data_IF_679443852305
#
_entry.id   IF_679443852305
#
_cell.length_a   1.000
_cell.length_b   1.000
_cell.length_c   1.000
_cell.angle_alpha   90.00
_cell.angle_beta   90.00
_cell.angle_gamma   90.00
#
_symmetry.space_group_name_H-M   'P 1'
#
loop_
_entity.id
_entity.type
_entity.pdbx_description
1 polymer ?
#
# COMPACT_ATOMS: atom_id res chain seq x y z
N UNK A 1 -1.88 7.43 -21.03
CA UNK A 1 -1.21 6.44 -20.21
C UNK A 1 -2.39 5.29 -20.15
N UNK A 2 -1.93 4.26 -20.57
CA UNK A 2 -2.53 2.80 -20.04
C UNK A 2 -3.22 2.59 -18.73
N UNK A 3 -4.24 2.60 -18.61
CA UNK A 3 -4.81 2.15 -17.35
C UNK A 3 -4.04 1.29 -16.44
N UNK A 4 -3.16 0.14 -17.05
CA UNK A 4 -2.19 -1.10 -15.95
C UNK A 4 -1.11 0.28 -15.68
N UNK A 5 -0.78 1.05 -16.46
CA UNK A 5 0.52 2.15 -15.80
C UNK A 5 -0.08 2.98 -15.06
N UNK A 6 -0.94 3.47 -14.60
CA UNK A 6 -2.19 4.52 -13.88
C UNK A 6 -1.81 3.76 -12.21
N UNK A 7 -2.40 2.49 -11.92
CA UNK A 7 -2.70 1.92 -11.21
C UNK A 7 -1.46 1.43 -10.69
N UNK A 8 -0.49 1.25 -11.01
CA UNK A 8 0.90 1.00 -10.42
C UNK A 8 1.45 2.37 -10.14
N UNK A 9 1.47 3.12 -10.53
CA UNK A 9 1.61 4.49 -10.15
C UNK A 9 0.79 5.02 -8.80
N UNK A 10 -0.70 4.98 -8.93
CA UNK A 10 -1.44 4.99 -8.09
C UNK A 10 -0.99 4.21 -6.79
N UNK A 11 -0.54 3.00 -7.03
CA UNK A 11 0.04 1.51 -6.17
C UNK A 11 1.52 2.18 -5.33
N UNK A 12 2.29 2.86 -6.62
CA UNK A 12 3.31 3.13 -5.52
C UNK A 12 3.43 4.48 -4.75
N UNK A 13 2.10 5.50 -5.19
CA UNK A 13 2.16 7.08 -4.48
C UNK A 13 1.09 6.74 -3.17
N UNK A 14 0.69 5.48 -3.54
CA UNK A 14 -0.01 5.15 -1.79
C UNK A 14 0.82 4.49 -1.15
N UNK A 15 1.93 3.32 -1.18
CA UNK A 15 2.68 3.31 -0.70
C UNK A 15 3.91 4.53 0.02
N UNK A 16 4.12 5.01 -0.59
CA UNK A 16 4.98 6.51 -0.07
C UNK A 16 4.01 7.37 1.19
N UNK A 17 2.92 7.46 0.41
CA UNK A 17 2.24 8.23 1.51
C UNK A 17 2.04 7.00 2.95
N UNK A 18 1.60 5.62 2.80
CA UNK A 18 1.99 5.14 4.15
C UNK A 18 3.04 5.14 5.06
N UNK A 19 4.15 5.47 4.17
CA UNK A 19 5.92 5.40 4.76
C UNK A 19 5.54 7.23 5.25
N UNK A 20 4.84 8.22 4.34
CA UNK A 20 4.58 9.34 5.57
C UNK A 20 4.09 9.29 6.86
N UNK A 21 3.45 8.79 6.83
CA UNK A 21 1.89 8.33 8.21
C UNK A 21 2.98 6.94 8.70
N UNK A 22 3.97 7.06 8.51
CA UNK A 22 4.49 5.98 9.99
C UNK A 22 4.64 4.57 9.48
N UNK A 23 3.39 3.88 8.94
CA UNK A 23 3.39 2.58 8.25
C UNK A 23 4.72 2.03 7.58
N UNK A 24 5.49 0.73 8.20
CA UNK A 24 6.32 0.37 7.53
C UNK A 24 5.78 -1.31 6.76
N UNK A 25 6.80 -1.63 5.95
CA UNK A 25 7.01 -2.71 4.93
C UNK A 25 6.32 -3.60 5.71
N UNK A 26 5.25 -4.75 5.14
CA UNK A 26 5.15 -5.99 5.98
C UNK A 26 6.14 -6.93 4.70
N UNK A 27 5.91 -8.06 5.29
CA UNK A 27 6.00 -9.06 4.53
C UNK A 27 5.02 -9.52 3.07
N UNK A 28 6.02 -10.25 2.48
CA UNK A 28 5.02 -11.12 1.02
C UNK A 28 4.32 -11.71 1.33
N UNK A 29 4.04 -12.53 3.02
CA UNK A 29 2.58 -13.49 3.50
C UNK A 29 1.15 -12.75 3.46
N UNK A 30 1.18 -11.00 3.17
CA UNK A 30 -0.05 -10.49 3.36
C UNK A 30 -0.09 -9.79 2.18
N UNK A 31 -1.27 -9.75 1.29
CA UNK A 31 -1.48 -8.85 0.28
C UNK A 31 -1.83 -7.05 1.47
N UNK A 32 -1.11 -5.99 0.57
CA UNK A 32 -1.16 -4.92 1.78
C UNK A 32 -0.56 -3.95 0.49
N UNK A 33 -0.73 -2.83 0.80
CA UNK A 33 -0.15 -1.73 -0.18
C UNK A 33 1.58 -1.57 1.14
N UNK A 34 1.58 -1.68 1.97
CA UNK A 34 2.85 -1.86 2.30
C UNK A 34 3.94 -3.22 2.15
N UNK A 35 3.94 -3.79 1.07
CA UNK A 35 4.57 -4.78 0.51
C UNK A 35 5.71 -3.87 -0.36
N UNK A 36 6.83 -4.70 0.40
CA UNK A 36 8.18 -3.79 -0.58
C UNK A 36 8.08 -4.18 -2.18
N UNK A 37 7.41 -4.83 -2.75
CA UNK A 37 6.93 -5.16 -4.20
C UNK A 37 5.52 -4.55 -4.17
N UNK A 38 5.06 -4.16 -5.82
CA UNK A 38 4.16 -3.44 -6.05
C UNK A 38 3.62 -4.83 -6.42
N UNK A 39 2.57 -5.15 -6.09
CA UNK A 39 1.77 -6.58 -6.68
C UNK A 39 1.27 -6.34 -8.14
N UNK A 40 0.78 -7.48 -8.86
CA UNK A 40 0.25 -7.84 -9.54
C UNK A 40 -1.11 -8.67 -9.54
N UNK A 41 -2.22 -8.10 -9.59
CA UNK A 41 -2.92 -6.48 -9.56
C UNK A 41 -1.95 -5.53 -8.96
N UNK A 42 -2.46 -4.37 -9.15
CA UNK A 42 -1.43 -3.58 -8.19
C UNK A 42 -3.08 -3.14 -7.18
N UNK A 43 -2.52 -3.29 -6.00
CA UNK A 43 -3.32 -2.54 -4.96
C UNK A 43 -3.32 -1.18 -5.35
N UNK A 44 -4.51 -0.51 -5.17
CA UNK A 44 -4.87 0.54 -4.97
C UNK A 44 -4.93 1.76 -4.03
N UNK A 45 -5.88 0.59 -3.30
CA UNK A 45 -6.73 0.75 -2.18
C UNK A 45 -6.18 0.51 -0.56
N UNK A 46 -6.61 0.96 -0.01
CA UNK A 46 -6.09 0.85 1.83
C UNK A 46 -6.69 -0.47 1.96
N UNK A 47 -5.77 -1.53 2.20
CA UNK A 47 -6.63 -2.64 2.91
C UNK A 47 -7.15 -3.14 3.82
N UNK A 48 -7.46 -3.66 4.51
CA UNK A 48 -8.12 -4.08 6.11
C UNK A 48 -6.96 -4.17 6.85
N UNK A 49 -5.85 -4.64 6.44
CA UNK A 49 -4.36 -4.71 6.95
C UNK A 49 -4.13 -3.46 7.32
N UNK A 50 -4.17 -2.35 6.18
CA UNK A 50 -3.41 -0.84 5.96
C UNK A 50 -4.04 -0.48 7.05
N UNK A 51 -5.42 -0.70 7.41
CA UNK A 51 -6.17 0.52 8.14
C UNK A 51 -6.21 -0.01 9.74
N UNK A 52 -6.10 -1.37 10.19
CA UNK A 52 -5.72 -1.63 11.32
C UNK A 52 -4.08 -1.27 11.64
N UNK A 53 -3.24 -1.11 11.10
CA UNK A 53 -2.25 -0.63 11.08
C UNK A 53 -1.99 0.71 11.37
N UNK A 54 -2.47 1.23 10.60
CA UNK A 54 -2.92 3.07 10.42
C UNK A 54 -3.61 3.32 11.77
N UNK A 55 -4.50 2.55 12.48
CA UNK A 55 -5.51 2.84 13.34
C UNK A 55 -4.75 2.34 14.93
N UNK A 56 -3.59 1.28 14.66
CA UNK A 56 -3.07 1.27 16.04
C UNK A 56 -1.77 2.78 15.93
N UNK A 57 -1.58 2.88 15.07
CA UNK A 57 -0.63 4.59 15.18
C UNK A 57 -1.32 6.17 15.52
N UNK A 58 -2.72 5.99 14.83
CA UNK A 58 -3.09 7.44 15.31
C UNK A 58 -4.64 7.48 15.68
N UNK A 59 -5.42 6.00 16.23
CA UNK A 59 -6.51 5.77 16.83
C UNK A 59 -6.86 5.34 17.55
#
# INVERSE_FOLDING_TARGET
MDGRARDYQNSGAAHEVGHALGLCHKGDRFATLMMKRIQTPPITEPTSIDKANYKRLWG
#
